data_IF_822810322710
#
_entry.id   IF_822810322710
#
_cell.length_a   1.000
_cell.length_b   1.000
_cell.length_c   1.000
_cell.angle_alpha   90.00
_cell.angle_beta   90.00
_cell.angle_gamma   90.00
#
_symmetry.space_group_name_H-M   'P 1'
#
loop_
_entity.id
_entity.type
_entity.pdbx_description
1 polymer ?
#
# COMPACT_ATOMS: atom_id res chain seq x y z
N UNK A 1 4.82 -1.98 18.20
CA UNK A 1 4.82 -1.44 16.17
C UNK A 1 6.17 -1.00 16.09
N UNK A 2 6.19 -1.42 14.98
CA UNK A 2 7.34 -0.98 13.96
C UNK A 2 7.64 0.78 13.85
N UNK A 3 8.60 0.84 14.06
CA UNK A 3 8.74 2.58 13.54
C UNK A 3 8.17 3.03 12.55
N UNK A 4 8.68 2.39 10.82
CA UNK A 4 7.64 2.61 9.93
C UNK A 4 5.97 2.42 9.98
N UNK A 5 5.52 1.33 10.61
CA UNK A 5 4.20 1.52 10.94
C UNK A 5 3.41 2.74 11.41
N UNK A 6 4.42 3.31 12.32
CA UNK A 6 4.05 4.28 13.13
C UNK A 6 4.20 5.70 12.16
N UNK A 7 5.23 5.60 11.30
CA UNK A 7 4.75 6.42 10.77
C UNK A 7 3.52 7.02 9.68
N UNK A 8 3.85 5.76 9.07
CA UNK A 8 2.44 5.41 8.02
C UNK A 8 1.04 5.48 8.39
N UNK A 9 1.12 5.66 10.07
CA UNK A 9 0.03 5.52 10.54
C UNK A 9 -0.30 7.05 10.90
N UNK A 10 0.55 8.02 11.48
CA UNK A 10 1.04 9.08 11.41
C UNK A 10 0.61 10.36 10.04
N UNK A 11 0.84 9.52 8.84
CA UNK A 11 1.13 10.16 7.20
C UNK A 11 -0.10 10.11 7.19
N UNK A 12 -1.06 8.69 7.48
CA UNK A 12 -2.52 8.67 7.56
C UNK A 12 -3.62 9.72 7.69
N UNK A 13 -2.93 9.84 9.31
CA UNK A 13 -3.77 10.95 9.96
C UNK A 13 -3.52 12.69 9.05
N UNK A 14 -2.72 12.99 8.91
CA UNK A 14 -1.82 13.74 7.86
C UNK A 14 -2.93 14.01 6.82
N UNK A 15 -2.65 13.08 5.71
CA UNK A 15 -3.43 12.93 4.85
C UNK A 15 -5.15 13.32 5.11
N UNK A 16 -5.79 12.27 6.19
CA UNK A 16 -6.91 12.75 6.86
C UNK A 16 -7.31 14.33 6.56
N UNK A 17 -6.70 15.45 7.48
CA UNK A 17 -6.50 16.63 7.97
C UNK A 17 -6.13 17.71 6.53
N UNK A 18 -5.20 16.58 5.44
CA UNK A 18 -5.20 17.69 4.36
C UNK A 18 -6.36 17.32 3.21
N UNK A 19 -7.31 16.11 3.77
CA UNK A 19 -8.25 15.88 2.54
C UNK A 19 -8.01 15.13 1.32
N UNK A 20 -6.57 14.78 1.18
CA UNK A 20 -5.91 14.13 0.64
C UNK A 20 -6.31 12.58 0.57
N UNK A 21 -7.53 12.39 -0.48
CA UNK A 21 -7.77 10.86 -1.33
C UNK A 21 -6.87 10.36 -1.56
N UNK A 22 -6.10 10.21 -2.09
CA UNK A 22 -5.25 9.97 -2.99
C UNK A 22 -4.32 9.04 -2.29
N UNK A 23 -3.39 10.09 -1.69
CA UNK A 23 -2.68 9.52 -0.18
C UNK A 23 -3.27 8.63 1.02
N UNK A 24 -4.48 9.02 1.32
CA UNK A 24 -5.06 8.38 2.39
C UNK A 24 -5.78 6.99 2.06
N UNK A 25 -6.64 6.72 1.17
CA UNK A 25 -6.48 5.71 0.21
C UNK A 25 -5.26 4.23 -0.19
N UNK A 26 -4.12 4.94 -0.36
CA UNK A 26 -2.65 4.19 -0.41
C UNK A 26 -2.27 4.37 1.03
N UNK A 27 -2.29 5.19 2.14
CA UNK A 27 -2.11 4.68 3.24
C UNK A 27 -3.13 3.59 4.11
N UNK A 28 -4.24 3.77 3.59
CA UNK A 28 -4.62 2.28 4.80
C UNK A 28 -4.94 1.18 4.17
N UNK A 29 -4.48 1.30 2.30
CA UNK A 29 -4.22 -0.41 2.37
C UNK A 29 -2.32 -0.85 2.58
N UNK A 30 -1.80 0.18 2.53
CA UNK A 30 -0.41 -0.57 3.25
C UNK A 30 -0.79 -0.88 4.60
N UNK A 31 -1.50 -0.19 5.45
CA UNK A 31 -1.48 -0.79 6.86
C UNK A 31 -2.57 -1.87 6.99
N UNK A 32 -3.68 -1.96 6.15
CA UNK A 32 -4.22 -2.78 6.00
C UNK A 32 -3.34 -4.44 5.72
N UNK A 33 -2.48 -4.44 4.82
CA UNK A 33 -1.86 -5.36 4.16
C UNK A 33 -1.08 -5.69 5.17
N UNK A 34 -0.37 -4.82 6.15
CA UNK A 34 0.38 -5.05 7.30
C UNK A 34 -0.05 -5.61 8.17
N UNK A 35 -1.35 -5.29 8.60
CA UNK A 35 -2.47 -5.92 9.33
C UNK A 35 -2.68 -7.34 9.29
N UNK A 36 -3.36 -7.71 7.91
CA UNK A 36 -3.35 -8.65 7.79
C UNK A 36 -2.21 -9.88 7.48
N UNK A 37 -0.92 -9.63 7.22
CA UNK A 37 0.25 -10.36 7.38
C UNK A 37 0.30 -10.60 8.80
N UNK A 38 0.39 -9.52 9.77
CA UNK A 38 0.39 -10.01 11.55
C UNK A 38 -0.43 -10.90 11.99
N UNK A 39 -1.74 -10.91 10.88
CA UNK A 39 -3.04 -11.86 11.44
C UNK A 39 -2.47 -13.60 11.26
N UNK A 40 -2.25 -13.24 9.75
CA UNK A 40 -2.50 -14.76 8.66
C UNK A 40 -0.63 -15.49 9.79
N UNK A 41 0.08 -14.70 9.64
CA UNK A 41 1.54 -15.47 10.57
C UNK A 41 0.98 -15.00 12.06
N UNK A 42 0.72 -14.75 12.72
CA UNK A 42 0.44 -14.42 13.84
C UNK A 42 1.89 -13.87 14.92
N UNK A 43 2.23 -12.65 13.99
CA UNK A 43 3.70 -11.86 14.22
C UNK A 43 3.21 -10.05 14.49
N UNK A 44 3.70 -9.84 15.57
CA UNK A 44 4.08 -8.05 15.32
C UNK A 44 5.04 -8.28 13.97
N UNK A 45 5.20 -7.49 12.65
CA UNK A 45 5.76 -7.03 12.08
C UNK A 45 6.97 -6.23 12.29
N UNK A 46 8.49 -6.52 12.28
CA UNK A 46 9.68 -5.42 12.01
C UNK A 46 9.44 -4.39 11.18
N UNK A 47 10.35 -3.43 11.31
CA UNK A 47 10.71 -2.66 10.14
C UNK A 47 10.88 -3.04 8.79
N UNK A 48 11.80 -4.41 8.83
CA UNK A 48 12.14 -4.78 7.35
C UNK A 48 11.07 -6.00 6.93
N UNK A 49 10.41 -6.40 7.78
CA UNK A 49 8.93 -7.05 7.51
C UNK A 49 7.90 -6.27 6.76
N UNK A 50 7.75 -5.19 7.61
CA UNK A 50 6.92 -4.05 6.88
C UNK A 50 7.39 -3.83 5.60
N UNK A 51 8.68 -3.01 5.06
CA UNK A 51 9.16 -3.11 4.09
C UNK A 51 8.64 -3.85 2.82
N UNK A 52 9.20 -4.76 3.48
CA UNK A 52 8.71 -6.30 2.06
C UNK A 52 7.56 -6.18 1.85
N UNK A 53 6.16 -5.78 2.76
CA UNK A 53 4.92 -5.78 2.25
C UNK A 53 4.78 -4.60 1.41
N UNK A 54 5.29 -3.31 1.70
CA UNK A 54 5.18 -2.38 1.04
C UNK A 54 6.18 -2.77 -0.73
N UNK A 55 6.86 -3.40 -0.58
CA UNK A 55 7.43 -3.70 -1.99
C UNK A 55 7.00 -4.73 -2.78
N UNK A 56 6.27 -5.76 -2.10
CA UNK A 56 5.37 -6.82 -2.87
C UNK A 56 4.12 -5.92 -3.31
N UNK A 57 3.75 -4.86 -2.65
CA UNK A 57 2.47 -4.21 -3.54
C UNK A 57 2.72 -3.48 -4.13
N UNK A 58 4.27 -2.74 -4.41
CA UNK A 58 4.75 -1.87 -4.87
C UNK A 58 4.85 -2.39 -6.45
N UNK A 59 5.14 -3.64 -6.65
CA UNK A 59 5.56 -4.48 -7.07
C UNK A 59 4.03 -5.40 -8.26
N UNK A 60 2.94 -5.78 -7.35
CA UNK A 60 1.92 -6.00 -7.75
C UNK A 60 0.89 -5.19 -8.40
N UNK A 61 1.32 -3.71 -8.18
CA UNK A 61 0.77 -2.48 -9.19
C UNK A 61 1.55 -2.30 -10.57
N UNK A 62 2.96 -2.44 -10.63
CA UNK A 62 3.57 -2.74 -11.87
C UNK A 62 3.27 -3.56 -12.41
N UNK A 63 2.83 -5.20 -12.07
CA UNK A 63 2.54 -5.82 -12.83
C UNK A 63 1.15 -5.80 -13.45
N UNK A 64 0.25 -5.74 -12.58
CA UNK A 64 -1.13 -5.00 -12.84
C UNK A 64 -1.13 -3.86 -14.03
N UNK A 65 0.17 -3.22 -13.98
CA UNK A 65 0.00 -2.01 -14.87
C UNK A 65 0.29 -2.87 -16.46
N UNK A 66 1.16 -3.66 -16.36
CA UNK A 66 1.65 -4.58 -17.23
C UNK A 66 0.83 -5.41 -18.47
N UNK A 67 0.63 -5.93 -17.52
CA UNK A 67 -0.63 -7.01 -17.76
C UNK A 67 -2.26 -5.98 -17.97
N UNK A 68 -2.50 -4.84 -17.73
CA UNK A 68 -3.91 -4.18 -18.41
C UNK A 68 -2.92 -3.64 -19.71
N UNK A 69 -2.17 -2.64 -19.88
CA UNK A 69 -1.95 -2.67 -21.11
C UNK A 69 -1.58 -3.89 -21.90
N UNK A 70 -1.14 -4.69 -21.98
CA UNK A 70 -1.10 -6.13 -22.76
C UNK A 70 -2.30 -6.55 -23.52
N UNK A 71 -3.30 -6.35 -22.81
CA UNK A 71 -4.87 -6.27 -22.75
C UNK A 71 -5.55 -5.23 -23.50
N UNK A 72 -4.88 -4.46 -23.83
CA UNK A 72 -5.44 -3.03 -24.22
C UNK A 72 -6.63 -2.37 -23.30
N UNK A 73 -6.19 -2.33 -22.22
CA UNK A 73 -7.41 -1.83 -20.87
C UNK A 73 -6.19 -0.32 -20.39
N UNK A 74 -6.68 0.40 -21.24
CA UNK A 74 -6.02 1.38 -20.80
C UNK A 74 -6.96 2.51 -19.59
N UNK A 75 -8.11 1.89 -19.35
CA UNK A 75 -8.79 2.28 -18.30
C UNK A 75 -8.38 1.99 -17.45
N UNK A 76 -7.74 1.12 -17.11
CA UNK A 76 -7.48 0.20 -15.74
C UNK A 76 -5.78 0.76 -15.65
N UNK A 77 -4.97 1.02 -16.63
CA UNK A 77 -3.55 1.57 -16.63
C UNK A 77 -3.87 2.96 -16.29
N UNK A 78 -4.41 3.80 -16.31
CA UNK A 78 -4.73 5.13 -15.96
C UNK A 78 -4.78 5.07 -13.86
N UNK A 79 -6.18 4.12 -13.71
CA UNK A 79 -6.26 3.96 -12.62
C UNK A 79 -5.24 3.45 -11.66
N UNK A 80 -4.40 2.54 -12.10
CA UNK A 80 -2.92 2.30 -11.63
C UNK A 80 -1.35 3.26 -11.35
N UNK A 81 -1.85 3.90 -12.49
CA UNK A 81 -0.71 5.10 -12.47
C UNK A 81 -1.02 6.03 -11.74
N UNK A 82 -2.64 6.47 -11.57
CA UNK A 82 -2.71 7.34 -10.56
C UNK A 82 -2.53 6.96 -9.06
#
# INVERSE_FOLDING_TARGET
MSALKTQITNDMKLAMKAKDKAALKALRMILGAIKQREVDERIELNDTQAMAVIQKMVKQRKDSISQFKDAGRDDLVDVEEA
#
